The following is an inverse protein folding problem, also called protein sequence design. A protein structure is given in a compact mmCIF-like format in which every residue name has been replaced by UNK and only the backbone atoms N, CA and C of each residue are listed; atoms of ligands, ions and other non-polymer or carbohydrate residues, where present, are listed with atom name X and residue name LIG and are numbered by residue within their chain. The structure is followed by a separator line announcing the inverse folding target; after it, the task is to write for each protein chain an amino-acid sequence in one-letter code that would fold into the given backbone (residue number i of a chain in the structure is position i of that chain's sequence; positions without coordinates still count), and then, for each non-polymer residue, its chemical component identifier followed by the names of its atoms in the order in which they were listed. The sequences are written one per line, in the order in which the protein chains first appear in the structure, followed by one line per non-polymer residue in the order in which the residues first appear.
data_IF_372656258112
#
_entry.id   IF_372656258112
#
_cell.length_a   1.000
_cell.length_b   1.000
_cell.length_c   1.000
_cell.angle_alpha   90.00
_cell.angle_beta   90.00
_cell.angle_gamma   90.00
#
_symmetry.space_group_name_H-M   'P 1'
#
loop_
_entity.id
_entity.type
_entity.pdbx_description
1 polymer ?
#
# COMPACT_ATOMS: atom_id res chain seq x y z
N UNK A 1 -15.48 27.03 -18.58
CA UNK A 1 -15.31 25.50 -17.30
C UNK A 1 -14.40 26.80 -16.41
N UNK A 2 -15.22 26.90 -15.09
CA UNK A 2 -15.00 27.87 -14.40
C UNK A 2 -13.33 27.49 -13.24
N UNK A 3 -13.02 28.84 -13.23
CA UNK A 3 -11.49 28.70 -12.42
C UNK A 3 -11.22 27.69 -11.27
N UNK A 4 -12.69 27.64 -10.27
CA UNK A 4 -12.88 26.68 -9.27
C UNK A 4 -12.53 25.40 -9.49
N UNK A 5 -12.43 25.23 -10.86
CA UNK A 5 -12.32 23.52 -10.96
C UNK A 5 -11.00 22.98 -10.85
N UNK A 6 -10.31 23.90 -11.81
CA UNK A 6 -9.26 23.82 -11.63
C UNK A 6 -8.28 24.22 -10.50
N UNK A 7 -8.62 25.27 -9.92
CA UNK A 7 -7.96 24.98 -8.42
C UNK A 7 -8.16 24.36 -7.84
N UNK A 8 -9.37 23.41 -7.59
CA UNK A 8 -9.71 21.85 -7.06
C UNK A 8 -8.89 21.41 -7.25
N UNK A 9 -8.39 20.48 -8.12
CA UNK A 9 -7.84 19.49 -9.14
C UNK A 9 -6.11 20.34 -9.05
N UNK A 10 -5.65 20.76 -9.15
CA UNK A 10 -4.73 21.44 -8.61
C UNK A 10 -4.33 20.95 -6.96
N UNK A 11 -4.95 21.35 -6.43
CA UNK A 11 -4.77 20.95 -4.63
C UNK A 11 -5.03 19.73 -3.92
N UNK A 12 -6.13 18.67 -4.91
CA UNK A 12 -6.08 17.50 -4.77
C UNK A 12 -4.72 16.60 -5.38
N UNK A 13 -3.92 17.22 -6.61
CA UNK A 13 -2.76 16.69 -7.28
C UNK A 13 -1.64 17.11 -6.10
N UNK A 14 -1.69 18.43 -5.23
CA UNK A 14 -0.54 18.52 -4.33
C UNK A 14 -0.56 17.49 -3.38
N UNK A 15 -2.09 17.29 -2.74
CA UNK A 15 -2.09 16.43 -1.17
C UNK A 15 -1.75 15.02 -2.01
N UNK A 16 -1.95 14.35 -2.85
CA UNK A 16 -1.89 12.87 -3.38
C UNK A 16 -0.48 12.46 -2.75
N UNK A 17 0.77 13.31 -2.97
CA UNK A 17 2.04 12.68 -2.80
C UNK A 17 2.34 12.35 -1.24
N UNK A 18 1.57 13.32 -0.07
CA UNK A 18 1.96 13.47 1.07
C UNK A 18 1.05 12.55 1.95
N UNK A 19 -0.03 11.28 1.12
CA UNK A 19 -0.63 10.44 1.79
C UNK A 19 0.26 9.01 2.02
N UNK A 20 0.82 8.62 2.91
CA UNK A 20 1.96 7.77 3.62
C UNK A 20 0.28 6.48 4.07
N UNK A 21 0.64 5.91 2.98
CA UNK A 21 -0.84 4.64 3.28
C UNK A 21 0.01 3.42 3.40
N UNK A 22 -0.12 2.96 4.99
CA UNK A 22 0.06 1.67 5.70
C UNK A 22 -0.60 0.24 4.37
N UNK A 23 0.36 -0.32 3.97
CA UNK A 23 0.22 -2.00 3.77
C UNK A 23 -0.03 -2.77 4.50
N UNK A 24 -1.58 -3.31 4.14
CA UNK A 24 -1.75 -4.66 4.91
C UNK A 24 -1.10 -6.01 4.18
N UNK A 25 -0.03 -6.85 4.44
CA UNK A 25 0.09 -8.12 3.75
C UNK A 25 -0.14 -9.33 3.80
N UNK A 26 -1.35 -9.52 3.69
CA UNK A 26 -1.67 -11.01 3.51
C UNK A 26 -0.79 -12.31 3.71
N UNK A 27 0.05 -12.65 5.05
CA UNK A 27 1.08 -13.96 5.46
C UNK A 27 0.40 -14.86 4.44
N UNK A 28 1.69 -15.52 3.33
CA UNK A 28 1.48 -16.67 3.03
C UNK A 28 -0.08 -16.27 1.64
N UNK A 29 -0.24 -15.08 1.54
CA UNK A 29 -0.89 -14.84 0.34
C UNK A 29 -2.52 -15.46 0.22
N UNK A 30 -2.44 -16.12 -0.70
CA UNK A 30 -3.83 -16.53 -1.30
C UNK A 30 -3.53 -18.42 -0.62
N UNK A 31 -2.80 -18.78 0.25
CA UNK A 31 -2.40 -20.04 0.84
C UNK A 31 -2.23 -19.89 2.03
N UNK A 32 -2.65 -18.51 2.97
CA UNK A 32 -2.80 -18.14 3.91
C UNK A 32 -1.55 -18.38 5.14
N UNK A 33 -1.91 -18.98 6.60
CA UNK A 33 -1.00 -19.34 7.75
C UNK A 33 -1.21 -20.87 7.80
N UNK A 34 0.23 -21.64 7.30
CA UNK A 34 -0.51 -23.03 7.22
C UNK A 34 1.11 -24.29 7.38
N UNK A 35 1.22 -25.00 7.46
CA UNK A 35 2.43 -26.17 7.59
C UNK A 35 3.18 -26.12 5.96
N UNK A 36 4.03 -26.37 6.05
CA UNK A 36 4.87 -26.80 5.31
C UNK A 36 5.04 -25.52 3.33
N UNK A 37 4.63 -24.26 3.94
CA UNK A 37 4.78 -23.55 3.05
C UNK A 37 6.18 -22.69 3.22
N UNK A 38 6.72 -22.13 1.89
CA UNK A 38 7.75 -21.36 1.86
C UNK A 38 7.16 -20.10 2.38
N UNK A 39 7.85 -19.79 3.45
CA UNK A 39 7.44 -18.31 4.07
C UNK A 39 8.68 -16.95 3.92
N UNK A 40 9.63 -17.71 3.76
CA UNK A 40 11.12 -17.16 3.41
C UNK A 40 11.08 -16.32 2.59
N UNK A 41 10.65 -17.10 1.00
CA UNK A 41 10.00 -17.25 -0.20
C UNK A 41 9.26 -15.89 -0.62
N UNK A 42 8.39 -16.00 0.39
CA UNK A 42 6.65 -14.80 0.08
C UNK A 42 7.56 -13.57 1.05
N UNK A 43 8.77 -13.87 2.05
CA UNK A 43 8.94 -12.43 2.64
C UNK A 43 9.79 -11.84 1.48
N UNK A 44 10.76 -12.38 1.22
CA UNK A 44 11.81 -12.23 0.00
C UNK A 44 10.84 -11.25 -1.14
N UNK A 45 9.70 -12.00 -1.21
CA UNK A 45 8.77 -11.47 -2.25
C UNK A 45 8.26 -9.91 -2.29
N UNK A 46 8.32 -9.65 -0.48
CA UNK A 46 7.54 -8.17 0.01
C UNK A 46 8.59 -6.99 0.09
N UNK A 47 7.84 -6.04 -0.18
CA UNK A 47 8.36 -4.60 0.53
C UNK A 47 7.80 -4.45 1.95
N UNK A 48 8.57 -4.43 3.36
CA UNK A 48 7.56 -4.00 4.57
C UNK A 48 8.53 -2.59 4.46
N UNK A 49 7.29 -1.48 4.92
CA UNK A 49 7.83 -0.59 5.46
C UNK A 49 7.20 0.17 6.73
N UNK A 50 7.73 0.56 7.34
CA UNK A 50 7.25 1.33 8.86
C UNK A 50 5.81 1.50 8.76
N UNK A 51 4.99 0.77 9.52
CA UNK A 51 3.46 1.40 9.85
C UNK A 51 2.94 0.10 9.05
N UNK A 52 3.26 -0.60 7.82
CA UNK A 52 2.62 -2.10 7.64
C UNK A 52 1.94 -2.28 8.43
N UNK A 53 1.19 -3.33 8.33
CA UNK A 53 0.51 -4.49 9.03
C UNK A 53 0.79 -5.91 8.26
N UNK A 54 0.41 -7.03 9.12
CA UNK A 54 0.46 -9.09 8.55
C UNK A 54 -0.96 -9.05 8.56
#
# INVERSE_FOLDING_TARGET
MAPSQFTVLATLALLLPSIALATQHTVGDEQGWTINFDYKTWAESKVFRVGDSL
#
